data_IF_992239485606
#
_entry.id   IF_992239485606
#
_cell.length_a   1.000
_cell.length_b   1.000
_cell.length_c   1.000
_cell.angle_alpha   90.00
_cell.angle_beta   90.00
_cell.angle_gamma   90.00
#
_symmetry.space_group_name_H-M   'P 1'
#
loop_
_entity.id
_entity.type
_entity.pdbx_description
1 polymer ?
#
# COMPACT_ATOMS: atom_id res chain seq x y z
N UNK A 1 -8.63 -42.74 -13.95
CA UNK A 1 -7.59 -42.15 -13.11
C UNK A 1 -7.58 -40.80 -13.03
N UNK A 2 -7.86 -39.90 -11.94
CA UNK A 2 -7.90 -38.64 -11.37
C UNK A 2 -6.94 -38.21 -10.76
N UNK A 3 -6.19 -36.82 -11.68
CA UNK A 3 -4.60 -36.66 -11.10
C UNK A 3 -5.42 -35.52 -9.84
N UNK A 4 -5.09 -36.49 -8.46
CA UNK A 4 -5.04 -34.93 -7.85
C UNK A 4 -3.70 -34.38 -7.50
N UNK A 5 -3.55 -33.28 -8.12
CA UNK A 5 -2.35 -32.74 -7.74
C UNK A 5 -2.79 -31.90 -6.56
N UNK A 6 -1.67 -31.49 -5.70
CA UNK A 6 -2.29 -31.26 -4.51
C UNK A 6 -2.21 -29.72 -4.71
N UNK A 7 -3.08 -29.02 -4.02
CA UNK A 7 -3.85 -27.62 -4.10
C UNK A 7 -2.82 -27.21 -2.83
N UNK A 8 -1.98 -25.98 -3.54
CA UNK A 8 -1.19 -25.18 -2.89
C UNK A 8 -2.48 -24.49 -1.51
N UNK A 9 -2.15 -24.03 -0.38
CA UNK A 9 -2.87 -23.26 0.34
C UNK A 9 -2.92 -22.27 -0.41
N UNK A 10 -4.18 -22.04 -0.47
CA UNK A 10 -4.51 -20.19 -1.25
C UNK A 10 -3.92 -19.53 0.06
N UNK A 11 -3.09 -18.88 -0.09
CA UNK A 11 -2.58 -17.53 0.56
C UNK A 11 -4.05 -16.92 0.88
N UNK A 12 -4.94 -16.15 1.83
CA UNK A 12 -5.58 -15.08 1.53
C UNK A 12 -5.40 -13.81 2.04
N UNK A 13 -6.08 -13.18 1.22
CA UNK A 13 -6.17 -11.76 0.82
C UNK A 13 -5.62 -11.01 2.14
N UNK A 14 -6.33 -11.72 3.38
CA UNK A 14 -6.25 -11.03 4.99
C UNK A 14 -4.41 -11.67 5.17
N UNK A 15 -3.88 -12.39 4.83
CA UNK A 15 -2.38 -12.86 5.59
C UNK A 15 -1.72 -11.95 4.48
N UNK A 16 -1.98 -11.74 3.27
CA UNK A 16 -1.07 -10.69 2.46
C UNK A 16 -1.03 -9.30 3.18
N UNK A 17 -2.27 -8.63 3.41
CA UNK A 17 -1.98 -7.68 4.28
C UNK A 17 -1.06 -7.70 5.65
N UNK A 18 -1.25 -8.48 6.45
CA UNK A 18 -0.81 -8.79 7.50
C UNK A 18 0.29 -8.61 7.55
N UNK A 19 1.35 -9.54 6.44
CA UNK A 19 2.54 -9.50 5.82
C UNK A 19 3.00 -8.28 5.58
N UNK A 20 2.12 -7.49 4.98
CA UNK A 20 3.02 -6.06 4.50
C UNK A 20 2.89 -5.25 5.78
N UNK A 21 1.83 -4.91 6.20
CA UNK A 21 1.86 -4.49 7.63
C UNK A 21 3.02 -5.09 8.79
N UNK A 22 3.08 -6.04 9.00
CA UNK A 22 4.24 -6.09 9.32
C UNK A 22 5.88 -6.08 9.04
N UNK A 23 5.72 -6.12 7.42
CA UNK A 23 6.86 -5.15 7.18
C UNK A 23 7.02 -4.10 7.45
N UNK A 24 5.82 -3.05 7.13
CA UNK A 24 6.17 -1.48 7.11
C UNK A 24 6.56 -1.59 8.76
N UNK A 25 5.81 -1.92 9.53
CA UNK A 25 6.38 -1.86 10.99
C UNK A 25 7.56 -1.99 11.14
N UNK A 26 8.45 -2.97 10.61
CA UNK A 26 9.63 -3.62 10.87
C UNK A 26 10.60 -2.42 10.38
N UNK A 27 10.25 -1.79 9.32
CA UNK A 27 10.78 -0.93 8.46
C UNK A 27 10.66 0.61 9.20
N UNK A 28 9.14 1.06 9.75
CA UNK A 28 9.42 1.98 10.49
C UNK A 28 9.75 1.72 11.75
N UNK A 29 10.27 0.94 12.79
CA UNK A 29 10.69 0.68 13.89
C UNK A 29 12.01 0.76 13.91
N UNK A 30 12.83 0.39 12.38
CA UNK A 30 14.04 0.17 12.30
C UNK A 30 14.88 2.11 11.97
N UNK A 31 13.72 2.55 11.09
CA UNK A 31 13.83 4.20 10.84
C UNK A 31 13.71 4.82 11.91
N UNK A 32 13.29 4.43 13.36
CA UNK A 32 13.36 5.31 14.71
C UNK A 32 15.12 6.26 15.22
N UNK A 33 15.52 5.13 14.38
CA UNK A 33 17.44 5.72 14.55
C UNK A 33 17.83 6.82 13.97
N UNK A 34 17.36 7.34 13.14
CA UNK A 34 17.52 8.12 12.14
C UNK A 34 16.81 9.78 12.87
N UNK A 35 15.98 10.23 13.40
CA UNK A 35 15.55 10.97 13.78
C UNK A 35 15.63 11.98 12.84
N UNK A 36 16.07 13.22 12.75
CA UNK A 36 16.24 14.47 12.43
C UNK A 36 16.56 13.99 10.89
N UNK A 37 17.47 12.85 10.94
CA UNK A 37 18.11 12.61 9.47
C UNK A 37 17.26 11.76 8.32
N UNK A 38 15.74 11.46 9.01
CA UNK A 38 14.84 10.83 8.12
C UNK A 38 14.44 11.80 6.81
N UNK A 39 14.50 13.15 7.10
CA UNK A 39 13.81 13.84 6.29
C UNK A 39 15.42 13.83 4.71
N UNK A 40 16.58 13.71 5.07
CA UNK A 40 17.59 13.67 4.33
C UNK A 40 18.65 12.36 4.36
N UNK A 41 17.74 11.13 3.89
CA UNK A 41 18.64 10.20 3.78
C UNK A 41 18.94 9.95 2.19
N UNK A 42 20.11 9.12 1.93
CA UNK A 42 20.75 9.29 0.71
C UNK A 42 19.55 8.20 -0.20
N UNK A 43 19.64 8.78 -1.57
CA UNK A 43 18.94 8.39 -2.59
C UNK A 43 18.68 6.75 -2.61
N UNK A 44 18.16 6.11 -3.30
CA UNK A 44 18.53 4.85 -3.42
C UNK A 44 17.63 4.31 -4.33
N UNK A 45 17.92 4.21 -5.81
CA UNK A 45 17.69 3.89 -6.99
C UNK A 45 16.62 5.04 -7.21
N UNK A 46 15.58 5.63 -7.06
CA UNK A 46 14.84 6.45 -7.56
C UNK A 46 14.04 7.47 -6.55
N UNK A 47 14.15 7.24 -5.49
CA UNK A 47 13.60 8.01 -4.39
C UNK A 47 14.45 7.74 -2.92
N UNK A 48 14.57 8.30 -1.65
CA UNK A 48 15.24 8.61 -0.16
C UNK A 48 14.06 7.27 0.08
N UNK A 49 14.46 7.24 1.61
CA UNK A 49 13.52 6.65 2.48
C UNK A 49 12.44 7.29 2.77
N UNK A 50 12.38 9.01 2.89
CA UNK A 50 10.92 9.71 2.87
C UNK A 50 9.97 9.35 1.96
N UNK A 51 10.70 9.55 0.21
CA UNK A 51 9.96 9.41 -0.60
C UNK A 51 9.65 7.85 -1.11
N UNK A 52 10.52 7.03 -0.56
CA UNK A 52 9.54 5.33 -0.79
C UNK A 52 8.85 5.21 0.22
N UNK A 53 8.75 5.53 1.56
CA UNK A 53 7.51 5.52 2.45
C UNK A 53 6.28 6.17 1.94
N UNK A 54 6.46 7.48 1.59
CA UNK A 54 5.30 8.38 1.13
C UNK A 54 4.17 7.72 -0.22
N UNK A 55 5.41 7.38 -0.99
CA UNK A 55 5.11 6.68 -1.87
C UNK A 55 4.33 5.42 -2.14
N UNK A 56 4.61 4.18 -1.04
CA UNK A 56 3.83 3.68 -0.67
C UNK A 56 2.96 3.54 -0.18
N UNK A 57 2.21 4.32 0.88
CA UNK A 57 1.51 5.44 1.49
C UNK A 57 0.39 5.43 0.11
N UNK A 58 0.95 6.47 -0.81
CA UNK A 58 -0.34 6.41 -2.24
C UNK A 58 -0.40 5.39 -2.28
N UNK A 59 0.40 4.33 -3.03
CA UNK A 59 -0.23 3.45 -3.82
C UNK A 59 -1.36 2.44 -2.76
N UNK A 60 -1.19 2.08 -1.67
CA UNK A 60 -1.90 1.90 -1.02
C UNK A 60 -3.22 2.10 -1.16
N UNK A 61 -3.39 3.78 -0.44
CA UNK A 61 -4.73 4.42 -0.59
C UNK A 61 -5.13 4.66 -1.85
N UNK A 62 -4.59 4.84 -3.13
CA UNK A 62 -4.64 5.26 -4.18
C UNK A 62 -5.66 3.82 -5.20
N UNK A 63 -4.69 2.39 -4.94
CA UNK A 63 -5.56 1.21 -5.39
C UNK A 63 -6.76 1.24 -4.62
N UNK A 64 -6.65 1.22 -2.88
CA UNK A 64 -8.35 1.30 -2.55
C UNK A 64 -9.15 2.20 -3.09
N UNK A 65 -8.60 3.44 -3.30
CA UNK A 65 -9.78 4.11 -4.41
C UNK A 65 -10.10 3.97 -5.71
N UNK A 66 -9.04 3.13 -6.64
CA UNK A 66 -9.56 2.78 -8.06
C UNK A 66 -10.49 2.09 -7.72
N UNK A 67 -9.85 0.35 -6.63
CA UNK A 67 -11.08 -0.55 -6.59
C UNK A 67 -12.58 -0.44 -6.10
N UNK A 68 -12.50 0.76 -5.44
CA UNK A 68 -14.18 1.06 -4.81
C UNK A 68 -14.60 1.71 -6.00
N UNK A 69 -14.12 2.03 -7.14
CA UNK A 69 -14.67 3.27 -8.15
C UNK A 69 -14.65 4.62 -7.96
N UNK A 70 -14.00 5.26 -6.67
CA UNK A 70 -14.09 6.38 -6.45
C UNK A 70 -13.30 7.12 -7.87
N UNK A 71 -13.73 8.69 -7.91
CA UNK A 71 -13.33 9.81 -9.23
C UNK A 71 -12.10 9.65 -8.84
N UNK A 72 -10.94 10.41 -10.23
CA UNK A 72 -9.61 10.26 -10.16
C UNK A 72 -9.37 11.72 -9.06
N UNK A 73 -10.13 12.44 -8.86
CA UNK A 73 -9.80 13.63 -7.35
C UNK A 73 -9.41 12.70 -6.42
N UNK A 74 -9.82 11.32 -5.82
CA UNK A 74 -9.80 11.12 -4.69
C UNK A 74 -8.43 9.69 -4.40
N UNK A 75 -7.50 9.71 -5.67
CA UNK A 75 -6.63 8.83 -5.81
C UNK A 75 -5.35 8.93 -6.65
N UNK A 76 -5.61 10.52 -7.77
CA UNK A 76 -4.98 10.63 -8.74
C UNK A 76 -3.69 11.90 -8.33
N UNK A 77 -3.08 12.37 -9.49
CA UNK A 77 -2.25 13.14 -8.96
C UNK A 77 -2.25 14.29 -8.01
N UNK A 78 -3.85 15.02 -8.10
CA UNK A 78 -3.89 16.20 -6.85
C UNK A 78 -4.43 15.22 -5.42
N UNK A 79 -4.59 14.19 -5.24
CA UNK A 79 -4.68 13.54 -4.08
C UNK A 79 -3.26 12.76 -3.46
N UNK A 80 -2.50 12.66 -4.62
CA UNK A 80 -1.29 12.01 -4.34
C UNK A 80 -0.38 12.55 -3.17
N UNK A 81 0.09 11.10 -2.47
CA UNK A 81 0.98 11.37 -1.15
C UNK A 81 2.28 11.91 -1.23
N UNK A 82 2.99 12.68 -1.37
CA UNK A 82 4.02 13.43 -1.32
C UNK A 82 5.05 13.40 -0.32
N UNK A 83 6.20 13.32 -0.56
CA UNK A 83 7.36 13.26 0.72
C UNK A 83 7.11 14.22 1.50
N UNK A 84 6.68 16.00 0.85
CA UNK A 84 6.11 16.62 2.01
C UNK A 84 4.72 16.29 2.97
N UNK A 85 4.11 15.53 2.87
CA UNK A 85 2.50 15.10 3.28
C UNK A 85 3.97 14.35 4.52
N UNK A 86 4.60 13.92 4.46
CA UNK A 86 4.96 12.65 5.94
C UNK A 86 6.34 13.53 6.33
N UNK A 87 6.57 14.13 6.69
CA UNK A 87 7.69 15.20 7.34
C UNK A 87 8.50 14.58 7.88
N UNK A 88 8.04 13.89 9.10
CA UNK A 88 8.82 13.27 9.67
C UNK A 88 8.37 11.22 9.71
N UNK A 89 8.89 10.76 10.51
CA UNK A 89 8.72 9.30 10.86
C UNK A 89 7.21 9.18 11.50
N UNK A 90 6.92 10.18 12.46
CA UNK A 90 6.19 9.86 13.35
C UNK A 90 4.86 10.42 12.65
N UNK A 91 4.92 11.07 11.23
CA UNK A 91 3.32 11.85 10.52
C UNK A 91 3.59 10.37 9.56
N UNK A 92 4.24 9.61 9.08
CA UNK A 92 4.52 8.50 8.05
C UNK A 92 3.90 7.68 9.22
N UNK A 93 4.06 7.72 10.09
CA UNK A 93 3.08 6.26 11.08
C UNK A 93 1.69 6.89 11.26
N UNK A 94 1.27 7.87 11.92
CA UNK A 94 -0.08 8.21 12.14
C UNK A 94 -0.77 8.84 10.85
N UNK A 95 -0.52 9.09 9.64
CA UNK A 95 -0.79 8.17 8.24
C UNK A 95 -1.36 6.75 8.35
N UNK A 96 -0.38 6.10 7.80
CA UNK A 96 -0.48 4.60 8.23
C UNK A 96 -1.21 3.90 9.02
N UNK A 97 -1.47 4.85 10.42
CA UNK A 97 -2.79 4.02 11.36
C UNK A 97 -4.09 4.21 10.66
N UNK A 98 -3.89 5.61 10.05
CA UNK A 98 -5.35 5.58 9.50
C UNK A 98 -5.50 5.03 7.87
N UNK A 99 -4.70 4.83 7.64
CA UNK A 99 -4.78 3.97 5.99
C UNK A 99 -5.03 2.58 6.45
N UNK A 100 -4.52 2.08 6.92
CA UNK A 100 -4.35 0.54 7.48
C UNK A 100 -6.00 0.36 7.94
N UNK A 101 -6.34 1.37 8.96
CA UNK A 101 -8.31 0.96 9.25
C UNK A 101 -8.74 1.16 8.53
N UNK A 102 -8.77 2.16 7.36
CA UNK A 102 -9.54 2.26 6.46
C UNK A 102 -9.34 1.00 5.53
N UNK A 103 -8.10 0.81 4.76
CA UNK A 103 -8.11 -0.98 4.20
C UNK A 103 -8.73 -1.89 5.03
N UNK A 104 -8.00 -2.68 6.22
CA UNK A 104 -8.51 -3.54 6.48
C UNK A 104 -10.47 -3.56 6.90
N UNK A 105 -11.02 -2.04 6.79
CA UNK A 105 -12.43 -2.31 7.24
C UNK A 105 -12.89 -2.24 6.10
N UNK A 106 -12.18 -1.72 4.81
CA UNK A 106 -12.47 -1.86 3.40
C UNK A 106 -12.63 -3.27 3.34
N UNK A 107 -11.81 -4.49 3.36
CA UNK A 107 -11.19 -5.79 2.98
C UNK A 107 -12.21 -6.49 3.71
N UNK A 108 -12.57 -6.22 5.73
CA UNK A 108 -13.46 -6.97 6.13
C UNK A 108 -14.59 -6.69 5.48
N UNK A 109 -15.19 -5.77 4.71
CA UNK A 109 -16.77 -5.54 4.16
C UNK A 109 -16.73 -6.57 2.71
N UNK A 110 -15.75 -6.96 2.07
CA UNK A 110 -15.73 -7.41 0.64
C UNK A 110 -16.23 -8.93 0.81
N UNK A 111 -17.09 -9.64 -0.06
CA UNK A 111 -17.44 -10.95 -0.41
C UNK A 111 -16.16 -11.94 -0.83
N UNK A 112 -16.61 -12.83 -0.69
CA UNK A 112 -15.50 -13.78 -1.41
C UNK A 112 -15.89 -13.51 -3.24
N UNK A 113 -17.08 -13.49 -3.70
CA UNK A 113 -17.39 -13.35 -5.09
C UNK A 113 -16.89 -11.63 -5.67
N UNK A 114 -16.72 -10.71 -4.78
CA UNK A 114 -16.14 -9.50 -4.96
C UNK A 114 -14.50 -9.45 -4.91
N UNK A 115 -14.17 -10.36 -4.15
CA UNK A 115 -12.48 -10.39 -4.13
C UNK A 115 -12.12 -11.43 -5.59
N UNK A 116 -12.84 -12.11 -5.85
CA UNK A 116 -13.10 -12.70 -7.22
C UNK A 116 -13.78 -12.13 -7.96
N UNK A 117 -13.95 -10.71 -8.33
CA UNK A 117 -14.59 -10.26 -9.38
C UNK A 117 -13.54 -9.25 -10.54
N UNK A 118 -13.22 -9.58 -11.80
CA UNK A 118 -13.17 -9.01 -12.66
C UNK A 118 -12.36 -7.41 -12.39
N UNK A 119 -11.30 -6.84 -12.25
CA UNK A 119 -11.45 -5.37 -12.06
C UNK A 119 -10.85 -4.68 -13.63
N UNK A 120 -11.35 -3.82 -13.94
CA UNK A 120 -10.88 -2.42 -14.97
C UNK A 120 -10.48 -1.32 -14.27
N UNK A 121 -9.49 -1.30 -13.85
CA UNK A 121 -8.29 -0.47 -12.80
C UNK A 121 -8.00 0.54 -13.95
N UNK A 122 -8.83 1.51 -14.86
CA UNK A 122 -8.02 2.37 -15.60
C UNK A 122 -7.37 2.43 -16.98
N UNK A 123 -7.83 1.23 -17.80
CA UNK A 123 -7.03 0.86 -19.04
C UNK A 123 -5.50 0.69 -18.61
N UNK A 124 -5.20 0.33 -17.67
CA UNK A 124 -3.10 0.42 -17.81
C UNK A 124 -3.32 -0.93 -18.21
N UNK A 125 -3.00 -0.90 -19.54
CA UNK A 125 -2.46 -1.57 -20.64
C UNK A 125 -1.03 -0.47 -20.72
N UNK A 126 0.39 -0.68 -20.62
CA UNK A 126 1.52 0.02 -21.36
C UNK A 126 2.19 0.75 -19.69
N UNK A 127 2.60 0.65 -19.00
CA UNK A 127 3.47 1.24 -18.10
C UNK A 127 4.66 0.18 -18.40
N UNK A 128 5.77 0.45 -19.42
CA UNK A 128 7.02 0.08 -19.17
C UNK A 128 7.42 -0.59 -17.98
N UNK A 129 8.03 -1.40 -17.18
CA UNK A 129 8.96 -0.74 -16.29
C UNK A 129 10.23 -0.23 -16.92
#
# INVERSE_FOLDING_TARGET
>A
MTNHAPSLPSIGIPLLFDDLYWLRDRVLDTAVGLGDAYASTPVVGTRDLRGTLAHELDVEMSWRGRLRGEPPEAWGPKAEIKPEHVPTLDAARERWATEETSMRSWLAGLSAAELAAPVTANGLEGYPL
#
